data_IF_607712177643
#
_entry.id   IF_607712177643
#
_cell.length_a   1.000
_cell.length_b   1.000
_cell.length_c   1.000
_cell.angle_alpha   90.00
_cell.angle_beta   90.00
_cell.angle_gamma   90.00
#
_symmetry.space_group_name_H-M   'P 1'
#
loop_
_entity.id
_entity.type
_entity.pdbx_description
1 polymer ?
#
# COMPACT_ATOMS: atom_id res chain seq x y z
N UNK A 1 11.73 -2.17 -8.99
CA UNK A 1 10.63 -1.55 -7.97
C UNK A 1 11.48 -2.37 -6.84
N UNK A 2 11.07 -2.20 -5.71
CA UNK A 2 11.34 -2.42 -4.21
C UNK A 2 9.63 -2.73 -3.99
N UNK A 3 9.51 -3.86 -2.71
CA UNK A 3 8.74 -3.82 -2.09
C UNK A 3 8.39 -3.03 -0.91
N UNK A 4 7.20 -2.65 -1.12
CA UNK A 4 6.90 -1.81 0.44
C UNK A 4 5.55 -2.15 1.52
N UNK A 5 5.65 -2.18 2.50
CA UNK A 5 4.25 -2.07 3.40
C UNK A 5 4.09 -0.49 3.63
N UNK A 6 2.89 0.05 3.45
CA UNK A 6 2.76 0.88 3.99
C UNK A 6 1.44 1.00 4.86
N UNK A 7 1.55 1.64 5.93
CA UNK A 7 -0.09 1.58 6.83
C UNK A 7 -0.42 3.07 6.60
N UNK A 8 -1.55 3.17 6.73
CA UNK A 8 -2.04 4.47 6.64
C UNK A 8 -3.46 4.40 8.34
N UNK A 9 -3.50 5.21 8.78
CA UNK A 9 -4.24 5.52 10.04
C UNK A 9 -5.50 6.20 9.66
N UNK A 10 -7.10 5.19 9.18
CA UNK A 10 -7.94 5.69 9.31
C UNK A 10 -9.33 5.06 9.91
N UNK A 11 -9.23 6.35 10.84
CA UNK A 11 -10.25 5.88 11.70
C UNK A 11 -11.57 4.95 11.27
N UNK A 12 -11.81 4.37 12.13
CA UNK A 12 -13.49 3.28 11.50
C UNK A 12 -13.08 2.62 9.93
N UNK A 13 -11.61 2.44 9.26
CA UNK A 13 -12.21 1.86 7.74
C UNK A 13 -12.19 0.55 7.95
N UNK A 14 -12.34 0.18 9.15
CA UNK A 14 -13.23 -1.42 9.07
C UNK A 14 -14.73 -1.77 8.80
N UNK A 15 -15.18 -0.03 9.05
CA UNK A 15 -16.74 -0.39 8.98
C UNK A 15 -17.04 0.19 7.35
N UNK A 16 -15.93 0.50 6.67
CA UNK A 16 -16.28 0.90 5.18
C UNK A 16 -16.62 0.14 4.53
N UNK A 17 -17.77 0.49 3.70
CA UNK A 17 -19.04 -0.80 2.81
C UNK A 17 -18.26 -0.78 1.58
N UNK A 18 -18.88 -1.45 0.61
CA UNK A 18 -18.05 -1.70 -0.77
C UNK A 18 -17.87 -0.70 -1.53
N UNK A 19 -18.67 0.37 -1.85
CA UNK A 19 -18.72 1.28 -2.01
C UNK A 19 -17.54 2.46 -2.01
N UNK A 20 -17.27 2.51 -0.65
CA UNK A 20 -16.92 3.86 -0.19
C UNK A 20 -15.25 3.15 -0.46
N UNK A 21 -15.21 1.72 -0.41
CA UNK A 21 -13.85 1.10 -0.66
C UNK A 21 -13.44 0.84 -2.29
N UNK A 22 -14.77 1.01 -2.86
CA UNK A 22 -14.47 1.45 -4.45
C UNK A 22 -14.32 3.00 -4.73
N UNK A 23 -14.56 3.80 -4.02
CA UNK A 23 -14.52 5.02 -4.57
C UNK A 23 -13.00 5.21 -4.36
N UNK A 24 -12.68 5.24 -3.24
CA UNK A 24 -11.12 5.54 -2.36
C UNK A 24 -9.84 4.70 -3.51
N UNK A 25 -10.09 3.52 -4.17
CA UNK A 25 -9.73 2.95 -4.83
C UNK A 25 -9.20 3.25 -6.15
N UNK A 26 -10.27 3.79 -6.49
CA UNK A 26 -10.62 5.06 -7.96
C UNK A 26 -9.88 5.86 -7.58
N UNK A 27 -9.70 6.81 -6.57
CA UNK A 27 -9.08 7.89 -6.13
C UNK A 27 -7.44 7.61 -6.14
N UNK A 28 -6.89 6.35 -5.55
CA UNK A 28 -5.58 5.98 -5.84
C UNK A 28 -5.30 5.45 -7.09
N UNK A 29 -5.74 4.87 -7.65
CA UNK A 29 -5.95 4.60 -9.20
C UNK A 29 -6.10 5.83 -10.45
N UNK A 30 -6.36 6.98 -10.00
CA UNK A 30 -6.08 8.33 -10.92
C UNK A 30 -4.58 8.73 -10.91
N UNK A 31 -4.21 8.68 -9.52
CA UNK A 31 -3.21 9.45 -8.91
C UNK A 31 -2.03 8.35 -9.72
N UNK A 32 -2.14 7.09 -9.38
CA UNK A 32 -1.25 5.97 -9.86
C UNK A 32 -0.88 6.10 -11.61
N UNK A 33 -1.86 6.84 -12.31
CA UNK A 33 -1.89 6.57 -13.73
C UNK A 33 -0.80 8.01 -14.04
N UNK A 34 -1.40 8.91 -13.21
CA UNK A 34 -0.60 10.16 -13.28
C UNK A 34 0.78 9.80 -12.82
N UNK A 35 1.50 9.16 -12.12
CA UNK A 35 2.86 9.21 -11.97
C UNK A 35 3.44 8.14 -12.29
N UNK A 36 2.66 7.19 -12.72
CA UNK A 36 3.38 6.44 -14.05
C UNK A 36 3.60 4.83 -13.68
N UNK A 37 4.95 4.52 -14.10
CA UNK A 37 5.00 3.07 -13.95
C UNK A 37 6.11 2.74 -12.69
N UNK A 38 6.59 4.00 -12.28
CA UNK A 38 7.49 4.14 -11.16
C UNK A 38 6.91 3.42 -9.84
N UNK A 39 5.55 3.41 -9.77
CA UNK A 39 4.97 2.90 -8.78
C UNK A 39 4.06 2.11 -9.37
N UNK A 40 3.53 0.87 -8.26
CA UNK A 40 2.26 -0.01 -8.33
C UNK A 40 1.65 -0.25 -7.32
N UNK A 41 0.82 -0.52 -6.82
CA UNK A 41 -0.63 -0.65 -5.95
C UNK A 41 -0.60 -2.52 -6.21
N UNK A 42 -0.33 -3.40 -5.42
CA UNK A 42 -0.77 -5.04 -5.68
C UNK A 42 -1.79 -4.86 -4.69
N UNK A 43 -1.98 -4.90 -3.44
CA UNK A 43 -2.89 -4.90 -2.51
C UNK A 43 -3.34 -4.42 -1.36
N UNK A 44 -4.08 -4.08 -0.57
CA UNK A 44 -4.67 -3.96 0.11
C UNK A 44 -5.55 -4.63 1.62
N UNK A 45 -5.33 -4.47 2.21
CA UNK A 45 -5.66 -4.85 3.75
C UNK A 45 -6.60 -4.21 4.88
N UNK A 46 -7.37 -4.17 5.15
CA UNK A 46 -8.57 -3.23 6.07
C UNK A 46 -8.40 -3.95 7.19
N UNK A 47 -8.32 -3.51 8.48
CA UNK A 47 -8.22 -3.42 9.93
C UNK A 47 -9.18 -2.34 10.20
N UNK A 48 -9.45 -2.71 11.77
CA UNK A 48 -10.41 -1.86 12.10
C UNK A 48 -10.12 -0.21 12.16
N UNK A 49 -9.14 0.40 12.82
CA UNK A 49 -9.22 1.61 12.02
C UNK A 49 -7.34 2.23 11.32
N UNK A 50 -7.12 0.89 10.61
CA UNK A 50 -5.88 0.92 9.48
C UNK A 50 -5.91 0.32 8.85
N UNK A 51 -5.28 0.59 7.53
CA UNK A 51 -4.68 -0.02 6.20
C UNK A 51 -3.47 -0.36 6.10
N UNK A 52 -3.17 -1.64 5.74
CA UNK A 52 -2.16 -2.31 5.31
C UNK A 52 -1.99 -2.41 4.05
N UNK A 53 -0.99 -1.92 3.01
CA UNK A 53 -0.99 -1.90 1.64
C UNK A 53 0.57 -2.48 1.46
N UNK A 54 0.37 -3.05 0.20
CA UNK A 54 1.51 -3.49 -0.52
C UNK A 54 1.84 -2.99 -2.03
N UNK A 55 2.80 -2.16 -2.22
CA UNK A 55 3.37 -1.26 -3.24
C UNK A 55 4.32 -2.16 -3.74
N UNK A 56 4.87 -2.06 -5.05
CA UNK A 56 6.01 -1.96 -5.57
C UNK A 56 6.59 -0.45 -6.11
N UNK A 57 7.26 0.09 -5.72
CA UNK A 57 7.86 1.37 -6.24
C UNK A 57 9.70 1.16 -6.53
N UNK A 58 10.08 2.49 -7.14
CA UNK A 58 11.31 3.09 -7.05
C UNK A 58 11.74 3.30 -6.14
N UNK A 59 11.66 4.34 -5.32
CA UNK A 59 11.77 4.37 -3.66
C UNK A 59 10.62 4.75 -3.27
N UNK A 60 10.67 5.08 -1.98
CA UNK A 60 9.85 5.82 -0.55
C UNK A 60 9.38 6.97 -0.87
N UNK A 61 10.41 8.04 -1.85
CA UNK A 61 9.33 9.67 -2.00
C UNK A 61 8.30 9.61 -3.34
N UNK A 62 8.34 8.25 -4.17
CA UNK A 62 7.17 7.91 -4.75
C UNK A 62 5.88 7.61 -4.58
N UNK A 63 6.04 6.41 -3.33
CA UNK A 63 4.99 6.50 -2.24
C UNK A 63 4.44 7.50 -1.75
N UNK A 64 5.35 8.45 -0.91
CA UNK A 64 4.98 9.96 -0.27
C UNK A 64 3.95 10.49 -1.04
N UNK A 65 4.49 10.41 -2.23
CA UNK A 65 3.92 11.47 -3.40
C UNK A 65 2.66 10.74 -3.87
N UNK A 66 2.60 9.82 -3.60
CA UNK A 66 1.13 8.97 -4.02
C UNK A 66 0.38 9.04 -3.34
N UNK A 67 0.46 9.11 -1.96
CA UNK A 67 0.28 9.27 -0.88
C UNK A 67 -0.65 10.42 -0.16
N UNK A 68 0.17 11.45 -1.02
CA UNK A 68 -0.48 12.59 -0.70
C UNK A 68 -1.27 13.36 -1.79
N UNK A 69 -0.84 13.07 -2.92
CA UNK A 69 -1.24 13.28 -4.10
C UNK A 69 -3.13 12.44 -3.94
N UNK A 70 -3.12 11.59 -3.27
CA UNK A 70 -4.99 10.97 -3.28
C UNK A 70 -5.34 11.02 -2.24
N UNK A 71 -5.12 11.61 -1.68
CA UNK A 71 -5.67 12.35 0.10
C UNK A 71 -5.74 11.32 0.93
N UNK A 72 -4.91 10.05 1.19
CA UNK A 72 -4.86 9.36 1.79
C UNK A 72 -3.45 8.85 2.47
N UNK A 73 -3.14 9.85 3.23
CA UNK A 73 -1.59 9.53 3.69
C UNK A 73 -1.03 8.70 4.44
N UNK A 74 -0.20 8.47 4.23
CA UNK A 74 0.63 7.09 4.76
C UNK A 74 1.05 7.83 6.04
N UNK A 75 0.77 6.77 7.03
CA UNK A 75 1.53 7.18 8.45
C UNK A 75 2.94 6.92 8.72
N UNK A 76 2.92 5.34 7.65
CA UNK A 76 4.64 4.42 7.70
C UNK A 76 5.03 4.38 6.17
N UNK A 77 6.05 3.99 5.89
CA UNK A 77 6.50 3.37 4.88
C UNK A 77 7.35 2.61 5.26
N UNK A 78 7.55 1.30 5.28
CA UNK A 78 8.50 0.35 5.58
C UNK A 78 9.14 -0.22 4.25
N UNK A 79 10.43 -0.60 3.39
CA UNK A 79 10.43 -0.71 2.75
C UNK A 79 10.99 -2.82 3.08
N UNK A 80 10.18 -2.91 2.38
CA UNK A 80 10.69 -4.87 2.14
C UNK A 80 11.86 -5.73 1.81
N UNK A 81 12.74 -6.13 3.26
CA UNK A 81 13.62 -6.02 2.20
C UNK A 81 13.95 -8.14 1.98
N UNK A 82 13.21 -8.59 2.61
CA UNK A 82 13.16 -9.86 2.72
C UNK A 82 11.70 -10.43 2.86
N UNK A 83 11.24 -11.18 2.23
CA UNK A 83 10.24 -12.23 2.36
C UNK A 83 10.84 -14.02 2.78
N UNK A 84 10.15 -14.18 4.57
CA UNK A 84 10.03 -15.78 4.60
C UNK A 84 8.85 -16.05 5.03
N UNK A 85 8.90 -17.14 5.21
CA UNK A 85 7.24 -18.32 5.37
C UNK A 85 7.66 -19.39 5.99
N UNK A 86 6.66 -19.92 6.45
CA UNK A 86 6.96 -21.62 6.73
C UNK A 86 7.87 -22.15 6.52
N UNK A 87 7.87 -22.28 5.07
CA UNK A 87 8.05 -23.01 3.98
C UNK A 87 10.18 -22.73 3.88
N UNK A 88 10.14 -21.65 4.17
CA UNK A 88 11.96 -21.12 4.49
C UNK A 88 12.55 -22.03 5.69
N UNK A 89 11.27 -22.63 6.59
CA UNK A 89 12.31 -23.14 7.03
C UNK A 89 13.12 -24.76 6.27
N UNK A 90 12.53 -25.23 5.38
CA UNK A 90 12.50 -26.44 4.75
C UNK A 90 13.96 -26.42 3.21
N UNK A 91 13.73 -24.62 2.88
CA UNK A 91 14.71 -23.99 1.65
C UNK A 91 15.77 -24.35 1.66
N UNK A 92 16.75 -25.21 0.67
CA UNK A 92 17.83 -25.78 0.46
C UNK A 92 18.80 -24.18 0.91
N UNK A 93 19.75 -23.93 1.66
CA UNK A 93 21.00 -22.56 1.66
C UNK A 93 21.57 -22.31 -0.16
#
# INVERSE_FOLDING_TARGET
MQKYIIEREIPKVGTFEREQLRDASKASNAVLAELGPDIQWVESFVADDKTFCVYLAKDEAIIQRHAKMSGFPATKITQVKRLFDPTTAYAAA
#
